data_IF_748189693923
#
_entry.id   IF_748189693923
#
_cell.length_a   1.000
_cell.length_b   1.000
_cell.length_c   1.000
_cell.angle_alpha   90.00
_cell.angle_beta   90.00
_cell.angle_gamma   90.00
#
_symmetry.space_group_name_H-M   'P 1'
#
loop_
_entity.id
_entity.type
_entity.pdbx_description
1 polymer ?
#
# COMPACT_ATOMS: atom_id res chain seq x y z
N UNK A 1 -58.24 27.27 40.78
CA UNK A 1 -57.99 28.78 42.01
C UNK A 1 -56.93 29.40 41.50
N UNK A 2 -56.80 31.00 40.74
CA UNK A 2 -56.32 31.41 41.02
C UNK A 2 -55.16 32.28 42.04
N UNK A 3 -54.70 33.05 41.69
CA UNK A 3 -54.78 34.69 40.74
C UNK A 3 -53.42 34.83 40.05
N UNK A 4 -53.45 35.91 38.64
CA UNK A 4 -52.84 36.38 37.96
C UNK A 4 -52.25 37.27 38.97
N UNK A 5 -51.55 38.66 38.53
CA UNK A 5 -51.49 39.41 37.22
C UNK A 5 -49.79 40.01 36.62
N UNK A 6 -49.34 40.83 35.62
CA UNK A 6 -50.11 41.59 34.85
C UNK A 6 -49.17 41.92 33.60
N UNK A 7 -50.04 42.67 32.77
CA UNK A 7 -49.65 43.48 32.09
C UNK A 7 -48.26 43.58 30.89
N UNK A 8 -48.84 43.43 29.37
CA UNK A 8 -49.13 44.56 29.11
C UNK A 8 -48.64 45.02 27.56
N UNK A 9 -49.29 45.43 26.65
CA UNK A 9 -48.85 46.45 25.24
C UNK A 9 -48.00 45.67 24.89
N UNK A 10 -47.92 45.25 23.16
CA UNK A 10 -48.42 45.97 21.99
C UNK A 10 -47.39 46.75 21.38
N UNK A 11 -46.92 46.44 20.08
CA UNK A 11 -46.11 47.43 18.77
C UNK A 11 -44.61 47.10 18.42
N UNK A 12 -44.40 47.20 17.64
CA UNK A 12 -44.78 47.03 16.13
C UNK A 12 -43.30 47.11 15.55
N UNK A 13 -43.35 46.73 13.73
CA UNK A 13 -42.42 47.20 12.91
C UNK A 13 -40.85 47.00 13.13
N UNK A 14 -40.45 45.93 12.27
CA UNK A 14 -39.61 46.49 10.83
C UNK A 14 -38.59 47.08 11.05
N UNK A 15 -37.71 46.70 10.37
CA UNK A 15 -36.12 47.21 10.03
C UNK A 15 -34.84 46.85 10.77
N UNK A 16 -33.98 45.57 9.81
CA UNK A 16 -32.46 45.50 10.00
C UNK A 16 -31.73 46.84 9.25
N UNK A 17 -30.76 47.03 9.92
CA UNK A 17 -29.05 46.78 9.38
C UNK A 17 -28.40 46.62 9.83
N UNK A 18 -27.20 45.45 9.54
CA UNK A 18 -25.82 45.46 9.98
C UNK A 18 -25.36 45.91 10.95
N UNK A 19 -24.06 45.15 11.70
CA UNK A 19 -22.72 45.22 11.63
C UNK A 19 -22.35 44.46 13.07
N UNK A 20 -21.78 42.99 12.65
CA UNK A 20 -20.55 43.13 13.74
C UNK A 20 -18.99 43.37 13.01
N UNK A 21 -18.29 43.52 13.95
CA UNK A 21 -17.41 42.38 14.61
C UNK A 21 -17.08 42.90 16.44
N UNK A 22 -17.33 41.73 16.73
CA UNK A 22 -15.37 41.54 17.55
C UNK A 22 -16.20 41.27 18.78
N UNK A 23 -15.29 40.16 19.84
CA UNK A 23 -15.34 40.04 20.91
C UNK A 23 -13.97 40.41 21.73
N UNK A 24 -14.13 41.02 23.31
CA UNK A 24 -12.99 41.00 24.05
C UNK A 24 -13.32 40.59 25.49
N UNK A 25 -12.09 40.10 25.75
CA UNK A 25 -11.70 39.61 27.31
C UNK A 25 -11.44 38.48 27.62
N UNK A 26 -10.31 37.90 28.56
CA UNK A 26 -8.96 38.12 28.67
C UNK A 26 -8.37 36.46 28.89
N UNK A 27 -7.19 36.60 29.63
CA UNK A 27 -5.61 37.25 29.20
C UNK A 27 -5.03 36.36 28.98
N UNK A 28 -3.40 36.64 28.28
CA UNK A 28 -2.48 35.41 28.20
C UNK A 28 -1.49 34.95 28.95
N UNK A 29 -1.99 33.26 28.48
CA UNK A 29 -1.14 32.52 29.22
C UNK A 29 0.50 31.90 28.58
N UNK A 30 1.51 31.88 29.52
CA UNK A 30 2.64 31.42 28.88
C UNK A 30 2.47 29.89 27.73
N UNK A 31 3.37 30.24 27.32
CA UNK A 31 3.66 28.68 25.86
C UNK A 31 3.60 27.69 26.81
N UNK A 32 1.88 27.12 26.79
CA UNK A 32 2.31 25.96 28.26
C UNK A 32 1.17 25.03 27.70
N UNK A 33 1.95 23.90 28.06
CA UNK A 33 1.51 22.78 27.03
C UNK A 33 0.28 22.10 26.29
N UNK A 34 -0.71 23.16 26.23
CA UNK A 34 -1.61 22.89 24.59
C UNK A 34 -0.56 23.61 23.44
N UNK A 35 0.11 24.21 23.32
CA UNK A 35 1.12 24.56 22.07
C UNK A 35 2.11 23.55 21.72
N UNK A 36 2.72 22.79 22.90
CA UNK A 36 3.26 21.25 22.81
C UNK A 36 2.43 19.83 22.24
N UNK A 37 1.42 20.01 23.25
CA UNK A 37 0.25 18.96 22.22
C UNK A 37 -0.18 19.27 21.10
N UNK A 38 -0.62 20.19 20.05
CA UNK A 38 -0.70 20.26 18.93
C UNK A 38 0.25 19.81 18.45
N UNK A 39 1.88 20.23 18.62
CA UNK A 39 3.22 20.05 17.69
C UNK A 39 3.45 18.53 18.20
N UNK A 40 2.69 17.83 19.00
CA UNK A 40 3.43 16.80 19.09
C UNK A 40 1.93 15.96 18.23
N UNK A 41 1.21 16.43 17.96
CA UNK A 41 -0.08 15.60 17.35
C UNK A 41 0.23 16.00 15.68
N UNK A 42 1.13 16.92 15.13
CA UNK A 42 1.12 17.33 14.19
C UNK A 42 2.60 16.37 13.66
N UNK A 43 3.12 16.10 15.10
CA UNK A 43 4.38 15.37 14.22
C UNK A 43 3.95 13.77 14.55
N UNK A 44 3.45 13.58 15.61
CA UNK A 44 2.72 11.93 15.26
C UNK A 44 2.35 11.76 14.13
N UNK A 45 1.31 12.43 13.63
CA UNK A 45 0.32 12.85 12.54
C UNK A 45 1.35 12.44 11.28
N UNK A 46 2.96 13.31 10.91
CA UNK A 46 3.71 12.92 10.03
C UNK A 46 4.37 11.54 10.13
N UNK A 47 4.61 10.99 11.41
CA UNK A 47 5.24 9.99 11.68
C UNK A 47 4.39 8.76 11.17
N UNK A 48 3.20 8.76 11.29
CA UNK A 48 2.40 7.90 11.05
C UNK A 48 1.71 7.29 9.64
N UNK A 49 2.27 8.93 8.74
CA UNK A 49 1.86 8.92 7.34
C UNK A 49 3.14 8.43 6.46
N UNK A 50 4.24 8.61 7.37
CA UNK A 50 5.84 7.32 7.28
C UNK A 50 6.13 6.30 6.90
N UNK A 51 5.11 5.65 7.82
CA UNK A 51 5.35 4.01 8.45
C UNK A 51 3.60 3.94 7.81
N UNK A 52 3.88 3.47 6.03
CA UNK A 52 2.60 2.83 5.51
C UNK A 52 1.92 1.67 6.05
N UNK A 53 2.61 1.05 6.97
CA UNK A 53 2.42 -0.92 7.75
C UNK A 53 1.54 -0.51 9.11
N UNK A 54 0.17 -0.11 8.86
CA UNK A 54 -0.27 -0.47 9.78
C UNK A 54 -0.09 -1.71 10.19
N UNK A 55 -0.67 -2.21 11.80
CA UNK A 55 -0.23 -3.45 11.99
C UNK A 55 -1.12 -4.26 11.62
N UNK A 56 -0.86 -5.36 11.17
CA UNK A 56 -1.17 -6.40 10.60
C UNK A 56 0.26 -7.63 10.02
N UNK A 57 -0.04 -8.48 10.97
CA UNK A 57 0.84 -9.23 11.46
C UNK A 57 2.87 -8.85 11.46
N UNK A 58 3.61 -9.79 10.69
CA UNK A 58 4.39 -9.81 10.34
C UNK A 58 4.53 -10.10 8.90
N UNK A 59 4.61 -8.84 8.44
CA UNK A 59 4.75 -9.57 6.60
C UNK A 59 6.08 -9.89 6.16
N UNK A 60 6.30 -10.74 5.72
CA UNK A 60 7.81 -11.22 5.52
C UNK A 60 7.84 -10.43 4.14
N UNK A 61 8.06 -9.00 4.49
CA UNK A 61 8.56 -8.23 3.74
C UNK A 61 10.22 -8.19 3.46
N UNK A 62 10.46 -9.05 2.54
CA UNK A 62 12.03 -8.59 2.62
C UNK A 62 11.99 -7.81 2.40
N UNK A 63 13.51 -7.02 2.86
CA UNK A 63 13.97 -5.83 2.75
C UNK A 63 14.61 -5.93 1.62
N UNK A 64 14.33 -4.85 0.49
CA UNK A 64 14.48 -4.39 -0.52
C UNK A 64 15.96 -3.16 0.22
N UNK A 65 16.95 -3.67 0.37
CA UNK A 65 18.04 -3.00 0.64
C UNK A 65 18.41 -2.40 -0.99
N UNK A 66 17.79 -1.66 -1.87
CA UNK A 66 18.79 -1.01 -2.44
C UNK A 66 19.52 -0.17 -2.14
N UNK A 67 21.13 -0.33 -2.17
CA UNK A 67 22.14 0.41 -2.10
C UNK A 67 21.66 1.68 -2.98
N UNK A 68 21.81 2.53 -3.09
CA UNK A 68 21.96 4.25 -3.65
C UNK A 68 22.81 3.91 -4.45
N UNK A 69 23.18 2.47 -4.81
CA UNK A 69 24.28 2.50 -5.78
C UNK A 69 23.37 2.30 -7.33
N UNK A 70 23.90 3.57 -7.76
CA UNK A 70 23.62 4.03 -9.46
C UNK A 70 24.21 2.34 -10.24
N UNK A 71 22.95 1.56 -10.41
CA UNK A 71 23.52 -0.07 -11.07
C UNK A 71 23.46 0.85 -12.78
N UNK A 72 24.40 1.26 -12.97
CA UNK A 72 24.42 1.21 -14.91
C UNK A 72 23.32 0.00 -15.43
N UNK A 73 22.19 1.02 -15.49
CA UNK A 73 20.95 0.16 -16.14
C UNK A 73 21.57 0.04 -17.55
N UNK A 74 22.32 -1.04 -18.00
CA UNK A 74 22.19 -1.71 -19.41
C UNK A 74 20.72 -1.02 -20.37
N UNK A 75 21.54 -1.18 -21.73
CA UNK A 75 20.07 -1.12 -22.73
C UNK A 75 18.65 -1.98 -22.12
N UNK A 76 17.78 -1.05 -21.93
CA UNK A 76 16.66 -1.75 -22.04
C UNK A 76 15.66 -2.32 -23.35
N UNK A 77 15.57 -3.56 -23.24
CA UNK A 77 14.64 -3.94 -23.68
C UNK A 77 13.50 -2.85 -24.50
N UNK A 78 13.42 -2.78 -25.74
CA UNK A 78 12.30 -2.12 -26.36
C UNK A 78 11.45 -2.97 -26.91
N UNK A 79 10.16 -2.73 -27.39
CA UNK A 79 8.96 -3.24 -27.62
C UNK A 79 9.06 -3.93 -29.01
N UNK A 80 9.63 -3.68 -29.71
CA UNK A 80 10.26 -4.35 -30.80
C UNK A 80 11.60 -5.05 -30.74
N UNK A 81 12.31 -5.62 -29.55
CA UNK A 81 12.99 -6.69 -29.50
C UNK A 81 12.36 -7.93 -29.15
N UNK A 82 11.18 -7.77 -28.74
CA UNK A 82 10.25 -8.70 -28.35
C UNK A 82 9.49 -9.21 -29.74
N UNK A 83 9.09 -8.29 -30.52
CA UNK A 83 8.95 -8.75 -31.76
C UNK A 83 9.94 -9.97 -32.28
N UNK A 84 11.22 -9.08 -32.18
CA UNK A 84 12.12 -10.09 -32.93
C UNK A 84 12.82 -10.99 -32.32
N UNK A 85 12.20 -11.65 -31.17
CA UNK A 85 12.83 -12.34 -30.05
C UNK A 85 11.10 -12.82 -29.31
N UNK A 86 10.21 -13.62 -30.04
CA UNK A 86 9.26 -13.84 -28.78
C UNK A 86 9.78 -14.24 -27.64
N UNK A 87 8.68 -13.90 -27.17
CA UNK A 87 8.99 -14.91 -25.81
C UNK A 87 9.40 -16.34 -24.97
N UNK A 88 8.08 -16.40 -25.85
CA UNK A 88 7.85 -18.31 -25.97
C UNK A 88 8.79 -19.24 -26.43
N UNK A 89 9.94 -18.28 -27.07
CA UNK A 89 10.90 -18.76 -27.98
C UNK A 89 12.52 -18.32 -27.90
N UNK A 90 12.65 -17.44 -26.75
CA UNK A 90 13.78 -17.17 -26.14
C UNK A 90 14.43 -18.07 -25.24
N UNK A 91 13.84 -18.64 -24.96
CA UNK A 91 14.01 -20.02 -23.63
C UNK A 91 14.68 -21.18 -25.03
N UNK A 92 14.42 -21.33 -25.83
CA UNK A 92 14.42 -22.30 -26.86
C UNK A 92 15.62 -22.12 -27.59
N UNK A 93 16.10 -20.94 -28.12
CA UNK A 93 16.98 -20.16 -28.73
C UNK A 93 17.91 -20.37 -27.58
N UNK A 94 18.01 -20.40 -26.70
CA UNK A 94 18.81 -19.82 -25.46
C UNK A 94 20.07 -21.59 -25.46
N UNK A 95 18.84 -22.36 -25.05
CA UNK A 95 18.70 -23.71 -25.07
C UNK A 95 20.11 -24.15 -26.46
N UNK A 96 19.56 -24.22 -27.66
CA UNK A 96 19.74 -24.63 -28.83
C UNK A 96 20.97 -24.07 -28.81
N UNK A 97 21.48 -22.38 -28.19
CA UNK A 97 22.80 -21.88 -28.10
C UNK A 97 23.65 -22.77 -27.41
N UNK A 98 23.45 -23.37 -26.66
CA UNK A 98 24.14 -24.58 -25.19
C UNK A 98 24.12 -25.79 -26.08
N UNK A 99 23.65 -26.32 -27.16
CA UNK A 99 24.19 -26.86 -27.50
C UNK A 99 22.90 -28.24 -27.77
N UNK A 100 21.37 -28.02 -26.89
CA UNK A 100 20.32 -28.52 -26.58
C UNK A 100 19.76 -28.76 -27.77
N UNK A 101 19.00 -29.74 -28.51
CA UNK A 101 18.39 -29.89 -29.53
C UNK A 101 16.76 -30.60 -29.15
N UNK A 102 16.11 -30.35 -29.75
CA UNK A 102 14.88 -31.07 -29.22
C UNK A 102 14.37 -32.20 -29.71
N UNK A 103 14.07 -33.55 -28.07
CA UNK A 103 14.30 -34.53 -28.04
C UNK A 103 15.39 -35.06 -27.30
N UNK A 104 16.29 -33.87 -27.14
CA UNK A 104 17.47 -35.01 -26.36
C UNK A 104 17.52 -34.17 -24.74
N UNK A 105 17.72 -35.34 -24.41
CA UNK A 105 17.50 -35.24 -22.44
C UNK A 105 18.63 -34.40 -22.44
N UNK A 106 18.87 -33.89 -21.58
CA UNK A 106 19.30 -32.92 -20.51
C UNK A 106 20.56 -33.68 -19.66
N UNK A 107 21.83 -33.48 -19.99
CA UNK A 107 22.63 -33.97 -18.82
C UNK A 107 23.96 -34.63 -19.51
N UNK A 108 24.92 -34.51 -19.30
CA UNK A 108 26.31 -34.96 -19.74
C UNK A 108 25.99 -36.55 -19.72
N UNK A 109 26.48 -37.11 -18.99
CA UNK A 109 26.94 -38.55 -18.61
C UNK A 109 25.04 -39.53 -19.01
N UNK A 110 24.07 -39.10 -18.84
CA UNK A 110 22.62 -40.07 -18.74
C UNK A 110 22.04 -38.95 -19.36
N UNK A 111 21.56 -38.68 -20.77
CA UNK A 111 20.67 -37.59 -21.40
C UNK A 111 19.55 -38.20 -21.15
N UNK A 112 18.43 -37.26 -20.21
CA UNK A 112 16.82 -38.28 -19.87
C UNK A 112 16.23 -36.96 -20.39
N UNK A 113 15.17 -37.34 -21.43
CA UNK A 113 13.89 -36.54 -21.73
C UNK A 113 13.09 -36.54 -20.31
N UNK A 114 13.13 -35.63 -19.10
CA UNK A 114 12.29 -35.22 -18.70
C UNK A 114 10.93 -34.68 -19.03
N UNK A 115 9.75 -35.55 -18.26
CA UNK A 115 8.59 -34.51 -18.50
C UNK A 115 8.62 -33.06 -17.25
N UNK A 116 8.00 -32.21 -17.19
CA UNK A 116 7.87 -31.05 -16.34
C UNK A 116 7.23 -32.26 -15.50
N UNK A 117 7.73 -31.67 -13.76
CA UNK A 117 6.36 -32.37 -13.01
C UNK A 117 5.18 -31.56 -12.06
N UNK A 118 4.20 -32.30 -12.71
CA UNK A 118 2.41 -31.48 -12.78
C UNK A 118 2.57 -31.43 -10.86
N UNK A 119 2.68 -30.29 -10.12
CA UNK A 119 2.61 -30.17 -8.87
C UNK A 119 0.70 -30.36 -8.78
N UNK A 120 0.59 -31.54 -7.85
CA UNK A 120 -1.37 -31.32 -7.53
C UNK A 120 -0.92 -31.02 -6.58
N UNK A 121 -1.79 -29.94 -6.19
CA UNK A 121 -2.22 -28.91 -4.88
C UNK A 121 -3.12 -30.04 -4.02
N UNK A 122 -2.34 -29.97 -3.09
CA UNK A 122 -3.27 -30.83 -1.59
C UNK A 122 -4.22 -29.72 -1.59
N UNK A 123 -5.42 -30.67 -0.87
CA UNK A 123 -6.50 -30.15 -0.03
C UNK A 123 -5.91 -29.60 1.36
N UNK A 124 -6.69 -28.60 1.81
CA UNK A 124 -6.41 -28.49 3.14
C UNK A 124 -6.91 -28.87 4.06
N UNK A 125 -6.39 -29.28 4.88
CA UNK A 125 -7.16 -29.91 5.96
C UNK A 125 -6.97 -31.52 5.77
N UNK A 126 -6.44 -32.09 4.77
CA UNK A 126 -6.12 -33.59 4.87
C UNK A 126 -4.77 -34.08 5.21
N UNK A 127 -4.56 -34.58 6.46
CA UNK A 127 -3.70 -35.15 7.18
C UNK A 127 -2.70 -35.92 6.08
N UNK A 128 -1.47 -35.66 6.53
CA UNK A 128 -0.90 -36.71 5.86
C UNK A 128 -0.57 -37.90 5.97
N UNK A 129 -1.34 -38.82 4.47
CA UNK A 129 -1.58 -39.98 4.46
C UNK A 129 -3.00 -40.40 4.22
N UNK A 130 -3.59 -38.94 4.41
CA UNK A 130 -5.19 -39.44 3.86
C UNK A 130 -5.26 -39.09 1.93
N UNK A 131 -6.30 -39.80 1.57
CA UNK A 131 -6.02 -39.33 -0.11
C UNK A 131 -7.52 -38.61 -0.13
N UNK A 132 -7.65 -37.69 -1.02
CA UNK A 132 -8.79 -37.54 -1.35
C UNK A 132 -9.61 -38.54 -2.54
N UNK A 133 -10.69 -38.75 -1.70
CA UNK A 133 -11.55 -39.92 -2.62
C UNK A 133 -12.40 -38.94 -4.32
#
# INVERSE_FOLDING_TARGET
TGPAPASGHASASDSTPSTDPSPTGAPPDPPSVEAQAVQELLQEARQRQEQPNGDSGPPISIPLQLPDKDIPTGPQPTAQDYEAVPVGQFGLAMLRGMGWSQGQGIGRTFPRVVTPLEHRPRPRGLGLGAEAA
#
